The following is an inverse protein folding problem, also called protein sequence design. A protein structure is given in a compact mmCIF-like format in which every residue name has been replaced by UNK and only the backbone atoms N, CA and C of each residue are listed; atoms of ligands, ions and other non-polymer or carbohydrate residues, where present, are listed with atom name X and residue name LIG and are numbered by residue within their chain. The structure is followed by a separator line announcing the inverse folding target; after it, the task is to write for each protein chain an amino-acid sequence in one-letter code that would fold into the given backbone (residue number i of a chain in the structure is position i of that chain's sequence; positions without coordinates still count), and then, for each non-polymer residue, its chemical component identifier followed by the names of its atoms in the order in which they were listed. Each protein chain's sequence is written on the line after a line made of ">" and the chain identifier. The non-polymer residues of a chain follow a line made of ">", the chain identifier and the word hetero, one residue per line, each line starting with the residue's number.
data_IF_673373540425
#
_entry.id   IF_673373540425
#
_cell.length_a   1.000
_cell.length_b   1.000
_cell.length_c   1.000
_cell.angle_alpha   90.00
_cell.angle_beta   90.00
_cell.angle_gamma   90.00
#
_symmetry.space_group_name_H-M   'P 1'
#
loop_
_entity.id
_entity.type
_entity.pdbx_description
1 polymer ?
#
# COMPACT_ATOMS: atom_id res chain seq x y z
N UNK A 1 2.69 -13.54 -8.03
CA UNK A 1 1.71 -13.94 -8.92
C UNK A 1 0.64 -13.41 -9.14
N UNK A 2 0.30 -12.23 -8.83
CA UNK A 2 -0.99 -11.27 -10.00
C UNK A 2 -0.22 -10.20 -10.85
N UNK A 3 0.67 -10.20 -10.22
CA UNK A 3 1.66 -8.91 -11.53
C UNK A 3 2.12 -10.02 -12.90
N UNK A 4 2.05 -9.78 -13.94
CA UNK A 4 2.62 -9.56 -15.14
C UNK A 4 3.83 -9.47 -15.34
N UNK A 5 3.54 -7.96 -15.46
CA UNK A 5 4.53 -7.31 -15.35
C UNK A 5 5.89 -7.47 -15.14
N UNK A 6 7.40 -7.33 -15.40
CA UNK A 6 8.68 -7.27 -14.93
C UNK A 6 8.48 -6.37 -14.05
N UNK A 7 8.79 -7.05 -12.36
CA UNK A 7 8.95 -6.72 -11.16
C UNK A 7 10.05 -6.75 -10.09
N UNK A 8 10.72 -5.72 -9.93
CA UNK A 8 12.00 -5.89 -9.13
C UNK A 8 11.34 -5.40 -7.75
N UNK A 9 11.86 -6.23 -6.66
CA UNK A 9 11.64 -6.04 -5.02
C UNK A 9 12.41 -6.00 -4.28
N UNK A 10 12.27 -4.45 -3.46
CA UNK A 10 13.03 -4.08 -2.77
C UNK A 10 13.31 -4.13 -1.48
N UNK A 11 13.55 -4.85 -0.44
CA UNK A 11 12.93 -5.64 0.87
C UNK A 11 13.89 -5.01 1.94
N UNK A 12 13.36 -4.11 3.06
CA UNK A 12 13.75 -3.36 4.35
C UNK A 12 13.04 -4.54 5.61
N UNK A 13 13.93 -4.54 6.36
CA UNK A 13 13.18 -5.16 7.69
C UNK A 13 13.56 -4.14 8.49
N UNK A 14 12.95 -3.35 9.14
CA UNK A 14 13.44 -2.23 9.80
C UNK A 14 12.63 -2.12 11.55
N UNK A 15 13.63 -1.30 12.82
CA UNK A 15 12.63 -0.75 14.18
C UNK A 15 11.34 -0.51 13.81
N UNK A 16 10.27 -0.40 14.91
CA UNK A 16 9.26 0.62 14.99
C UNK A 16 9.86 1.70 15.39
N UNK A 17 10.63 2.99 15.04
CA UNK A 17 11.22 4.74 15.17
C UNK A 17 10.47 5.04 14.03
N UNK A 18 10.07 5.70 14.21
CA UNK A 18 9.45 6.39 13.17
C UNK A 18 10.30 7.13 12.46
N UNK A 19 11.40 7.86 12.85
CA UNK A 19 12.28 8.64 11.67
C UNK A 19 13.29 7.42 10.62
N UNK A 20 12.75 6.49 11.71
CA UNK A 20 13.97 5.49 10.67
C UNK A 20 12.64 4.91 9.27
N UNK A 21 11.46 4.63 9.37
CA UNK A 21 10.62 4.37 8.66
C UNK A 21 10.22 5.37 7.97
N UNK A 22 10.44 6.51 8.08
CA UNK A 22 10.49 7.99 7.09
C UNK A 22 11.29 7.53 6.06
N UNK A 23 12.45 7.95 6.87
CA UNK A 23 13.98 7.67 5.48
C UNK A 23 13.94 6.51 4.74
N UNK A 24 13.23 5.66 5.25
CA UNK A 24 13.30 4.04 4.32
C UNK A 24 12.31 4.23 3.70
N UNK A 25 10.86 4.91 3.73
CA UNK A 25 9.80 4.91 2.81
C UNK A 25 10.69 5.84 1.68
N UNK A 26 11.05 7.35 2.08
CA UNK A 26 11.73 8.49 1.14
C UNK A 26 12.88 7.57 0.61
N UNK A 27 13.79 7.15 1.24
CA UNK A 27 14.72 6.58 0.12
C UNK A 27 14.16 5.58 -0.68
N UNK A 28 13.53 4.59 -0.54
CA UNK A 28 12.46 3.69 -1.47
C UNK A 28 11.65 4.48 -2.47
N UNK A 29 11.11 5.47 -2.34
CA UNK A 29 10.64 6.51 -3.81
C UNK A 29 11.34 7.26 -4.16
N UNK A 30 11.92 8.30 -3.50
CA UNK A 30 12.76 8.99 -4.25
C UNK A 30 14.13 8.46 -4.96
N UNK A 31 14.96 7.31 -4.47
CA UNK A 31 16.26 6.82 -4.79
C UNK A 31 16.31 5.99 -5.64
N UNK A 32 14.98 4.81 -5.10
CA UNK A 32 15.27 3.88 -5.34
C UNK A 32 14.33 3.65 -6.65
N UNK A 33 13.57 4.48 -6.60
CA UNK A 33 12.47 4.78 -7.57
C UNK A 33 11.46 4.06 -7.54
N UNK A 34 10.68 3.72 -6.42
CA UNK A 34 9.76 2.57 -6.41
C UNK A 34 8.10 3.12 -6.79
N UNK A 35 7.31 2.45 -7.30
CA UNK A 35 6.07 2.80 -7.86
C UNK A 35 5.20 2.68 -7.04
N UNK A 36 5.50 1.56 -5.60
CA UNK A 36 4.33 1.28 -4.89
C UNK A 36 5.58 1.14 -3.45
N UNK A 37 5.14 1.11 -2.93
CA UNK A 37 5.83 0.38 -1.20
C UNK A 37 4.63 0.22 -0.21
N UNK A 38 4.97 -0.80 0.29
CA UNK A 38 3.86 -1.45 0.90
C UNK A 38 4.75 -1.26 2.46
N UNK A 39 4.71 -1.21 3.19
CA UNK A 39 4.88 -1.68 4.60
C UNK A 39 3.64 -2.47 5.40
N UNK A 40 4.12 -3.52 6.86
CA UNK A 40 3.21 -4.15 7.50
C UNK A 40 3.97 -4.28 8.72
N UNK A 41 3.02 -4.05 9.83
CA UNK A 41 3.24 -3.74 10.82
C UNK A 41 3.15 -2.41 11.50
N UNK A 42 2.99 -2.59 12.67
CA UNK A 42 2.84 -0.95 13.25
C UNK A 42 1.78 -0.36 13.30
N UNK A 43 0.84 -0.32 13.03
CA UNK A 43 -0.69 0.44 12.31
C UNK A 43 -1.83 0.46 13.63
N UNK A 44 -1.23 -0.76 14.88
CA UNK A 44 -2.07 -0.69 15.95
C UNK A 44 -2.46 0.77 16.99
N UNK A 45 -3.20 0.84 17.99
CA UNK A 45 -3.24 1.80 18.76
C UNK A 45 -2.05 2.11 20.05
N UNK A 46 -1.00 1.20 19.93
CA UNK A 46 -0.01 0.87 20.93
C UNK A 46 0.79 2.05 20.70
N UNK A 47 1.07 2.80 21.75
CA UNK A 47 2.62 3.80 21.38
C UNK A 47 4.04 3.97 20.69
N UNK A 48 4.02 2.48 20.18
CA UNK A 48 5.29 2.14 19.22
C UNK A 48 4.33 2.41 18.37
N UNK A 49 3.22 1.93 18.07
CA UNK A 49 2.75 1.66 16.35
C UNK A 49 2.72 3.11 15.47
N UNK A 50 4.10 3.78 15.06
CA UNK A 50 4.18 4.83 14.87
C UNK A 50 4.35 4.77 13.17
N UNK A 51 3.72 3.54 12.63
CA UNK A 51 3.86 3.73 10.69
C UNK A 51 2.52 4.69 10.44
N UNK A 52 1.59 4.98 10.80
CA UNK A 52 0.84 5.93 9.56
C UNK A 52 1.18 7.16 10.01
N UNK A 53 1.69 7.79 11.50
CA UNK A 53 2.81 8.81 11.08
C UNK A 53 3.48 9.16 10.67
N UNK A 54 4.59 8.05 10.33
CA UNK A 54 5.59 8.24 9.36
C UNK A 54 5.07 8.02 8.20
N UNK A 55 4.00 7.93 7.78
CA UNK A 55 3.14 7.62 6.04
C UNK A 55 2.68 8.65 5.91
N UNK A 56 1.94 9.78 6.97
CA UNK A 56 1.16 10.96 6.88
C UNK A 56 2.45 11.94 6.75
N UNK A 57 3.63 11.82 7.29
CA UNK A 57 4.43 12.73 7.28
C UNK A 57 5.29 13.08 5.83
N UNK A 58 5.62 11.56 5.09
CA UNK A 58 6.00 11.43 3.78
C UNK A 58 5.64 11.46 2.63
N UNK A 59 4.45 11.43 2.41
CA UNK A 59 3.51 11.58 1.67
C UNK A 59 3.07 13.37 1.41
N UNK A 60 2.46 13.39 0.41
CA UNK A 60 2.07 15.01 -0.03
C UNK A 60 0.73 14.80 -0.28
N UNK A 61 0.20 13.72 -0.26
CA UNK A 61 -1.37 13.84 -0.57
C UNK A 61 -1.47 12.75 -0.20
N UNK A 62 -2.56 12.62 1.23
CA UNK A 62 -3.63 11.40 1.36
C UNK A 62 -4.29 10.67 0.36
N UNK A 63 -4.72 9.67 0.88
CA UNK A 63 -5.58 8.64 -0.05
C UNK A 63 -6.54 7.82 1.29
N UNK A 64 -7.28 8.68 1.59
CA UNK A 64 -8.05 8.16 2.56
C UNK A 64 -9.03 6.81 2.60
N UNK A 65 -9.27 6.57 0.76
CA UNK A 65 -10.34 5.20 0.54
C UNK A 65 -9.34 4.45 1.01
N UNK A 66 -8.26 4.22 0.75
CA UNK A 66 -7.55 2.96 0.99
C UNK A 66 -7.79 2.63 2.72
N UNK A 67 -7.95 3.52 3.59
CA UNK A 67 -7.09 3.22 4.85
C UNK A 67 -8.99 3.02 5.25
N UNK A 68 -9.97 3.06 5.08
CA UNK A 68 -11.69 3.14 4.87
C UNK A 68 -11.60 1.30 4.89
N UNK A 69 -11.62 1.42 3.01
CA UNK A 69 -11.39 0.08 2.89
C UNK A 69 -10.97 -1.07 3.13
N UNK A 70 -9.74 -0.66 3.76
CA UNK A 70 -8.84 -1.93 4.55
C UNK A 70 -9.44 -2.44 5.40
N UNK A 71 -9.55 -0.88 6.45
CA UNK A 71 -10.44 -1.32 7.80
C UNK A 71 -11.85 -2.23 7.64
N UNK A 72 -12.82 -2.15 6.86
CA UNK A 72 -13.83 -2.47 6.20
C UNK A 72 -13.52 -3.85 5.78
N UNK A 73 -12.66 -4.36 4.84
CA UNK A 73 -12.54 -5.64 4.57
C UNK A 73 -11.81 -6.18 6.02
N UNK A 74 -11.04 -5.97 6.38
CA UNK A 74 -10.59 -6.38 7.91
C UNK A 74 -11.95 -6.78 9.11
N UNK A 75 -12.80 -5.89 8.69
CA UNK A 75 -13.79 -6.05 10.06
C UNK A 75 -14.96 -7.04 9.18
N UNK A 76 -14.78 -8.07 8.18
CA UNK A 76 -15.45 -9.36 7.67
C UNK A 76 -14.60 -10.57 8.76
N UNK A 77 -13.74 -10.13 8.81
CA UNK A 77 -12.65 -11.00 9.81
C UNK A 77 -12.48 -10.93 11.33
N UNK A 78 -12.73 -9.94 11.52
CA UNK A 78 -12.17 -9.59 13.21
C UNK A 78 -13.16 -8.06 13.63
N UNK A 79 -13.62 -7.87 14.56
CA UNK A 79 -13.80 -7.08 15.28
C UNK A 79 -13.40 -6.04 15.63
N UNK A 80 -11.82 -6.22 15.93
CA UNK A 80 -10.92 -5.28 16.21
C UNK A 80 -10.50 -4.64 15.37
N UNK A 81 -11.01 -4.72 13.96
CA UNK A 81 -10.21 -4.21 12.44
C UNK A 81 -10.35 -2.59 12.84
N UNK A 82 -11.30 -1.91 13.67
CA UNK A 82 -11.77 -0.51 13.81
C UNK A 82 -10.71 0.25 14.65
N UNK A 83 -9.79 -0.93 15.33
CA UNK A 83 -8.42 0.09 16.21
C UNK A 83 -6.86 0.05 15.18
N UNK A 84 -7.17 -0.33 14.00
CA UNK A 84 -6.45 -0.40 13.10
C UNK A 84 -6.32 1.44 12.17
N UNK A 85 -4.97 1.88 12.73
CA UNK A 85 -4.39 3.02 11.81
C UNK A 85 -4.05 3.69 10.62
N UNK A 86 -4.34 2.15 9.99
CA UNK A 86 -3.76 1.70 8.41
C UNK A 86 -4.09 3.39 7.72
N UNK A 87 -3.08 3.89 6.72
CA UNK A 87 -3.45 4.66 5.88
C UNK A 87 -2.85 4.77 4.83
N UNK A 88 -2.97 5.76 3.26
CA UNK A 88 -2.33 5.62 2.29
C UNK A 88 -1.89 7.02 2.02
N UNK A 89 -0.84 7.23 1.00
CA UNK A 89 -1.18 8.45 0.19
C UNK A 89 0.06 8.21 -0.84
N UNK A 90 0.02 9.94 -1.50
CA UNK A 90 1.40 9.51 -2.65
C UNK A 90 2.63 10.57 -2.26
N UNK A 91 3.86 10.02 -2.55
CA UNK A 91 4.68 10.78 -3.13
C UNK A 91 5.39 10.35 -3.97
N UNK A 92 5.09 11.78 -4.75
CA UNK A 92 5.88 11.90 -5.92
C UNK A 92 4.94 10.61 -7.17
N UNK A 93 5.50 9.64 -7.93
CA UNK A 93 4.80 9.33 -8.78
C UNK A 93 4.72 7.58 -8.00
N UNK A 94 4.93 7.84 -6.56
CA UNK A 94 4.83 6.58 -5.51
C UNK A 94 3.94 6.32 -4.44
N UNK A 95 2.71 5.25 -5.13
CA UNK A 95 1.58 4.90 -3.86
C UNK A 95 2.32 4.06 -2.47
N UNK A 96 2.28 4.70 -1.30
CA UNK A 96 2.53 4.50 -0.05
C UNK A 96 1.42 3.90 0.54
N UNK A 97 1.18 2.72 1.14
CA UNK A 97 -0.05 1.70 1.83
C UNK A 97 0.67 1.07 2.83
N UNK A 98 -0.07 1.34 4.28
CA UNK A 98 0.25 0.61 5.38
C UNK A 98 -0.96 -0.78 5.19
N UNK A 99 -0.18 -2.06 5.42
CA UNK A 99 -1.32 -3.36 5.54
C UNK A 99 -0.83 -3.62 7.09
N UNK A 100 -1.75 -4.19 7.56
CA UNK A 100 -1.84 -5.25 8.45
C UNK A 100 -0.27 -5.83 9.02
N UNK A 101 -0.37 -6.73 10.15
CA UNK A 101 1.02 -7.12 10.35
C UNK A 101 1.08 -8.82 10.10
N UNK A 102 0.04 -9.37 10.21
CA UNK A 102 -0.26 -11.02 10.35
C UNK A 102 -0.42 -11.66 8.78
N UNK A 103 0.09 -12.18 8.05
CA UNK A 103 0.21 -12.79 7.09
C UNK A 103 -1.06 -12.97 6.74
N UNK A 104 -2.32 -13.91 6.91
CA UNK A 104 -3.47 -14.28 6.91
C UNK A 104 -4.28 -12.76 6.46
N UNK A 105 -4.05 -11.97 7.81
CA UNK A 105 -4.76 -10.43 6.96
C UNK A 105 -4.10 -9.28 6.11
N UNK A 106 -3.01 -9.66 6.24
CA UNK A 106 -2.12 -9.41 4.73
C UNK A 106 -2.71 -9.46 3.43
N UNK A 107 -2.69 -10.91 3.19
CA UNK A 107 -4.02 -11.76 2.24
C UNK A 107 -4.61 -11.30 2.16
N UNK A 108 -5.85 -11.48 2.96
CA UNK A 108 -7.40 -10.93 2.97
C UNK A 108 -7.21 -9.71 2.09
N UNK A 109 -6.58 -8.65 2.84
CA UNK A 109 -6.54 -7.01 2.67
C UNK A 109 -5.98 -6.67 1.04
N UNK A 110 -5.09 -7.14 0.94
CA UNK A 110 -4.16 -7.12 0.06
C UNK A 110 -4.68 -7.13 -1.98
N UNK A 111 -5.58 -8.35 -1.85
CA UNK A 111 -6.56 -8.90 -2.25
C UNK A 111 -7.37 -8.57 -3.22
N UNK A 112 -8.34 -7.51 -2.20
CA UNK A 112 -9.24 -6.74 -2.45
C UNK A 112 -8.44 -5.44 -2.92
N UNK A 113 -7.35 -4.44 -1.70
CA UNK A 113 -7.06 -3.38 -2.49
C UNK A 113 -6.16 -3.41 -3.37
N UNK A 114 -5.39 -4.16 -4.04
CA UNK A 114 -4.47 -4.20 -5.13
C UNK A 114 -5.56 -4.01 -6.83
N UNK A 115 -6.77 -4.51 -6.60
CA UNK A 115 -7.72 -4.50 -7.89
C UNK A 115 -7.83 -2.82 -8.01
N UNK A 116 -7.48 -1.73 -7.16
CA UNK A 116 -7.26 -0.30 -7.44
C UNK A 116 -5.76 0.12 -7.78
N UNK A 117 -4.88 -0.31 -7.73
CA UNK A 117 -3.68 -0.43 -7.30
C UNK A 117 -3.01 0.10 -8.85
N UNK A 118 -2.94 -0.90 -9.52
CA UNK A 118 -2.37 -1.08 -11.33
C UNK A 118 -2.79 0.54 -11.69
N UNK A 119 -3.98 1.13 -11.28
CA UNK A 119 -4.45 2.24 -12.27
C UNK A 119 -4.93 3.56 -11.62
N UNK A 120 -4.41 3.14 -9.96
CA UNK A 120 -3.52 4.33 -9.12
C UNK A 120 -2.44 4.89 -9.28
N UNK A 121 -1.69 3.42 -9.91
CA UNK A 121 -0.25 4.03 -10.50
C UNK A 121 -0.04 4.78 -11.89
N UNK A 122 -0.66 4.14 -12.24
CA UNK A 122 -1.09 4.79 -14.30
C UNK A 122 -1.32 6.29 -13.90
N UNK A 123 -2.50 6.69 -12.87
CA UNK A 123 -2.76 7.91 -13.03
C UNK A 123 -1.53 8.94 -11.87
N UNK A 124 -0.63 8.41 -11.26
CA UNK A 124 0.21 9.36 -10.66
C UNK A 124 1.59 9.31 -11.52
N UNK A 125 1.56 8.92 -12.86
CA UNK A 125 2.48 9.00 -14.08
C UNK A 125 3.31 7.73 -13.82
N UNK A 126 3.05 6.44 -13.06
CA UNK A 126 4.18 5.52 -13.14
C UNK A 126 3.80 4.48 -14.37
N UNK A 127 4.24 3.69 -14.21
CA UNK A 127 4.43 2.07 -15.44
C UNK A 127 3.24 1.33 -15.50
N UNK A 128 3.31 1.23 -16.44
CA UNK A 128 1.64 0.81 -16.56
C UNK A 128 1.82 -1.37 -15.87
N UNK A 129 1.03 -1.18 -14.62
CA UNK A 129 1.25 -2.57 -13.99
C UNK A 129 0.18 -3.58 -14.79
N UNK A 130 0.31 -4.80 -15.28
CA UNK A 130 -0.26 -5.81 -16.01
C UNK A 130 -0.55 -6.35 -15.03
N UNK A 131 -1.86 -7.14 -14.78
CA UNK A 131 -2.30 -8.71 -14.26
C UNK A 131 -2.89 -9.90 -13.92
N UNK A 132 -2.40 -10.67 -13.86
CA UNK A 132 -3.42 -11.74 -14.15
C UNK A 132 -4.80 -12.47 -13.94
N UNK A 133 -5.71 -11.71 -14.55
CA UNK A 133 -7.37 -11.46 -14.17
C UNK A 133 -7.56 -12.37 -13.30
N UNK A 134 -6.85 -13.83 -13.92
CA UNK A 134 -7.97 -15.04 -12.61
C UNK A 134 -7.29 -14.71 -11.44
N UNK A 135 -6.93 -13.97 -11.08
CA UNK A 135 -5.69 -14.20 -9.75
C UNK A 135 -6.11 -12.43 -8.99
N UNK A 136 -6.04 -11.55 -9.92
CA UNK A 136 -6.48 -10.01 -9.79
C UNK A 136 -7.37 -9.33 -10.69
N UNK A 137 -8.24 -8.89 -10.93
CA UNK A 137 -8.65 -8.23 -12.06
C UNK A 137 -8.64 -6.84 -11.54
N UNK A 138 -7.52 -6.29 -12.27
CA UNK A 138 -7.32 -4.95 -11.84
C UNK A 138 -8.07 -4.12 -12.70
N UNK A 139 -8.76 -3.46 -12.26
CA UNK A 139 -10.12 -2.67 -12.98
C UNK A 139 -9.39 -1.18 -12.89
N UNK A 140 -9.75 -1.03 -14.29
CA UNK A 140 -9.47 0.31 -15.18
C UNK A 140 -10.63 0.57 -16.24
N UNK A 141 -11.12 1.62 -15.39
CA UNK A 141 -12.06 2.58 -17.37
C UNK A 141 -11.70 2.12 -18.61
N UNK A 142 -12.18 1.66 -19.24
CA UNK A 142 -12.41 1.17 -20.77
C UNK A 142 -11.53 1.80 -21.44
N UNK A 143 -11.18 3.18 -21.69
CA UNK A 143 -10.03 4.18 -21.94
C UNK A 143 -8.64 3.41 -21.71
N UNK A 144 -8.70 3.61 -20.55
CA UNK A 144 -7.11 3.14 -19.77
C UNK A 144 -6.69 1.59 -20.10
N UNK A 145 -7.45 1.11 -20.58
CA UNK A 145 -7.27 -0.75 -20.78
C UNK A 145 -6.07 -0.60 -22.28
N UNK A 146 -5.36 -1.58 -21.81
CA UNK A 146 -4.30 -1.79 -23.15
C UNK A 146 -4.48 -3.29 -23.85
N UNK A 147 -5.42 -3.61 -22.93
CA UNK A 147 -5.80 -5.47 -23.47
C UNK A 147 -7.52 -5.34 -22.67
#
# INVERSE_FOLDING_TARGET
>A
EATLSPLEVHYRCIPDKQSLIESTMIELADVVGCHVVVTTGGTGPADRDVTPEATENVVERLMPGFGEQMRAISLKYTPTAILSRQTAGIRGSCLLFNLPGRPKSIRETIDEIWKAVPYCVDLIGGPYLDCNDEICNAFRPKNARRR
#
